data_IF_624093116766
#
_entry.id   IF_624093116766
#
_cell.length_a   1.000
_cell.length_b   1.000
_cell.length_c   1.000
_cell.angle_alpha   90.00
_cell.angle_beta   90.00
_cell.angle_gamma   90.00
#
_symmetry.space_group_name_H-M   'P 1'
#
loop_
_entity.id
_entity.type
_entity.pdbx_description
1 polymer ?
#
# COMPACT_ATOMS: atom_id res chain seq x y z
N UNK A 1 8.88 18.44 16.56
CA UNK A 1 8.18 17.60 16.57
C UNK A 1 8.07 16.81 15.44
N UNK A 2 8.35 15.52 15.14
CA UNK A 2 8.89 14.54 14.42
C UNK A 2 7.51 14.46 13.53
N UNK A 3 8.16 14.26 11.85
CA UNK A 3 6.69 13.88 10.92
C UNK A 3 6.61 12.24 11.18
N UNK A 4 7.04 11.46 12.02
CA UNK A 4 6.82 10.04 12.58
C UNK A 4 5.10 10.01 13.46
N UNK A 5 4.54 10.81 13.82
CA UNK A 5 3.98 11.60 14.52
C UNK A 5 2.36 11.44 13.41
N UNK A 6 1.53 10.06 13.24
CA UNK A 6 0.24 10.12 12.99
C UNK A 6 -0.15 10.36 11.57
N UNK A 7 -0.23 9.55 10.58
CA UNK A 7 -1.58 8.33 10.15
C UNK A 7 -1.56 7.04 10.49
N UNK A 8 -0.42 5.99 10.99
CA UNK A 8 -0.65 4.56 10.92
C UNK A 8 -0.88 4.68 12.84
N UNK A 9 -0.91 5.47 13.36
CA UNK A 9 -1.04 5.67 14.70
C UNK A 9 -2.52 5.61 14.98
N UNK A 10 -2.53 6.33 14.02
CA UNK A 10 -4.40 7.17 14.04
C UNK A 10 -5.75 5.55 13.78
N UNK A 11 -4.87 4.67 12.81
CA UNK A 11 -5.72 3.27 12.54
C UNK A 11 -5.19 2.59 13.66
N UNK A 12 -4.11 2.62 14.19
CA UNK A 12 -3.41 2.19 15.48
C UNK A 12 -4.40 2.66 16.85
N UNK A 13 -4.95 3.94 16.62
CA UNK A 13 -5.70 4.69 17.83
C UNK A 13 -7.17 4.24 18.04
N UNK A 14 -7.35 3.99 16.45
CA UNK A 14 -9.07 3.78 16.09
C UNK A 14 -8.29 2.27 16.52
N UNK A 15 -7.82 1.21 16.55
CA UNK A 15 -7.60 0.01 16.91
C UNK A 15 -7.47 -0.39 18.27
N UNK A 16 -6.70 0.68 19.39
CA UNK A 16 -6.62 0.89 20.53
C UNK A 16 -7.91 0.92 21.30
N UNK A 17 -8.80 1.63 21.14
CA UNK A 17 -9.73 2.11 21.13
C UNK A 17 -10.97 1.51 21.00
N UNK A 18 -10.72 0.37 20.31
CA UNK A 18 -11.57 -0.32 19.87
C UNK A 18 -11.83 -1.44 21.00
N UNK A 19 -10.28 -2.09 21.29
CA UNK A 19 -10.09 -2.31 22.70
C UNK A 19 -10.87 -2.55 24.11
N UNK A 20 -11.63 -1.04 24.38
CA UNK A 20 -11.83 -0.72 25.46
C UNK A 20 -13.29 -0.34 25.31
N UNK A 21 -14.35 -1.55 24.09
CA UNK A 21 -15.91 -0.71 24.29
C UNK A 21 -16.64 -1.64 25.44
N UNK A 22 -16.71 -1.08 26.63
CA UNK A 22 -18.10 -1.19 27.99
C UNK A 22 -18.79 -0.07 27.14
N UNK A 23 -20.40 -1.12 27.41
CA UNK A 23 -21.75 -0.58 27.19
C UNK A 23 -21.88 0.43 27.83
N UNK A 24 -22.31 1.37 27.80
CA UNK A 24 -23.23 2.63 27.80
C UNK A 24 -24.34 2.76 27.86
N UNK A 25 -25.25 2.87 28.72
CA UNK A 25 -27.01 2.59 28.61
C UNK A 25 -27.57 3.64 27.73
N UNK A 26 -28.58 3.50 27.02
CA UNK A 26 -29.76 3.77 27.24
C UNK A 26 -30.67 3.55 25.75
N UNK A 27 -32.15 2.55 25.56
CA UNK A 27 -32.10 1.84 24.67
C UNK A 27 -32.27 1.96 23.23
N UNK A 28 -32.52 3.48 22.79
CA UNK A 28 -32.22 3.97 21.30
C UNK A 28 -30.81 3.82 20.60
N UNK A 29 -29.87 3.98 22.10
CA UNK A 29 -28.60 4.36 21.68
C UNK A 29 -28.02 2.83 21.22
N UNK A 30 -28.67 2.04 22.30
CA UNK A 30 -28.31 0.61 22.43
C UNK A 30 -28.19 -0.43 20.87
N UNK A 31 -29.49 0.23 20.04
CA UNK A 31 -29.15 -0.45 18.92
C UNK A 31 -27.82 -0.11 17.88
N UNK A 32 -27.70 1.83 18.23
CA UNK A 32 -26.75 2.05 17.38
C UNK A 32 -25.37 1.34 17.80
N UNK A 33 -25.29 1.47 19.33
CA UNK A 33 -23.82 1.42 19.56
C UNK A 33 -23.93 -0.05 19.44
N UNK A 34 -24.78 -1.12 19.31
CA UNK A 34 -24.73 -2.22 19.12
C UNK A 34 -24.16 -2.57 17.41
N UNK A 35 -24.82 -1.86 16.81
CA UNK A 35 -24.52 -2.26 15.07
C UNK A 35 -23.19 -1.54 15.20
N UNK A 36 -22.81 -0.45 15.36
CA UNK A 36 -20.89 0.18 15.79
C UNK A 36 -20.62 -1.22 16.16
N UNK A 37 -20.26 -1.51 17.25
CA UNK A 37 -19.93 -2.54 17.75
C UNK A 37 -19.70 -3.87 16.94
N UNK A 38 -20.85 -4.50 16.51
CA UNK A 38 -20.75 -5.20 15.48
C UNK A 38 -19.51 -5.09 14.30
N UNK A 39 -20.39 -3.90 13.69
CA UNK A 39 -19.03 -3.30 12.50
C UNK A 39 -17.66 -2.98 12.64
N UNK A 40 -17.37 -2.17 13.75
CA UNK A 40 -16.36 -2.57 14.62
C UNK A 40 -15.54 -4.00 14.81
N UNK A 41 -16.47 -4.78 15.05
CA UNK A 41 -15.66 -5.60 15.25
C UNK A 41 -15.10 -6.89 13.84
N UNK A 42 -16.16 -6.61 13.00
CA UNK A 42 -15.69 -6.70 11.56
C UNK A 42 -14.84 -5.79 10.60
N UNK A 43 -14.61 -5.21 10.64
CA UNK A 43 -13.66 -4.31 10.68
C UNK A 43 -11.90 -5.03 11.40
N UNK A 44 -11.81 -5.22 12.71
CA UNK A 44 -11.09 -5.73 13.29
C UNK A 44 -10.72 -6.92 12.73
N UNK A 45 -11.83 -7.54 12.63
CA UNK A 45 -11.35 -9.29 12.11
C UNK A 45 -10.94 -8.61 10.44
N UNK A 46 -11.17 -8.32 9.91
CA UNK A 46 -10.39 -7.54 8.21
C UNK A 46 -9.01 -7.35 8.80
N UNK A 47 -8.66 -6.09 9.30
CA UNK A 47 -7.26 -5.78 9.58
C UNK A 47 -6.89 -6.58 10.27
N UNK A 48 -7.23 -7.52 11.07
CA UNK A 48 -5.76 -8.58 11.64
C UNK A 48 -5.17 -9.31 10.51
N UNK A 49 -6.03 -9.87 9.33
CA UNK A 49 -5.59 -10.64 7.97
C UNK A 49 -4.34 -9.88 7.87
N UNK A 50 -4.06 -8.42 7.59
CA UNK A 50 -3.37 -7.84 6.69
C UNK A 50 -2.56 -7.24 7.90
N UNK A 51 -2.78 -7.14 9.05
CA UNK A 51 -2.07 -6.72 10.49
C UNK A 51 -0.35 -6.86 10.51
N UNK A 52 0.20 -7.51 9.64
CA UNK A 52 1.57 -7.57 9.05
C UNK A 52 2.15 -6.57 8.02
N UNK A 53 1.08 -6.74 7.46
CA UNK A 53 1.58 -5.17 6.12
C UNK A 53 1.27 -4.18 6.57
N UNK A 54 0.36 -4.11 7.36
CA UNK A 54 -0.77 -3.01 8.34
C UNK A 54 0.07 -1.57 7.82
N UNK A 55 1.17 -1.51 8.80
CA UNK A 55 1.71 -0.46 9.10
C UNK A 55 2.42 0.20 7.34
N UNK A 56 2.93 -0.87 6.70
CA UNK A 56 3.74 -0.57 5.20
C UNK A 56 2.55 0.10 4.51
N UNK A 57 1.45 -0.61 4.50
CA UNK A 57 0.43 -0.59 3.39
C UNK A 57 -0.11 0.96 3.72
N UNK A 58 -0.74 1.32 5.10
CA UNK A 58 -1.21 2.89 5.55
C UNK A 58 0.24 3.65 5.20
N UNK A 59 1.27 3.59 5.54
CA UNK A 59 2.38 4.66 5.12
C UNK A 59 2.45 4.75 3.46
N UNK A 60 2.39 3.73 2.99
CA UNK A 60 2.03 4.18 1.16
C UNK A 60 0.96 4.62 0.67
N UNK A 61 -0.25 4.08 1.11
CA UNK A 61 -1.90 4.23 0.93
C UNK A 61 -2.43 5.24 1.99
N UNK A 62 -2.17 6.42 2.82
CA UNK A 62 -2.39 6.81 3.24
C UNK A 62 -3.93 6.76 3.56
N UNK A 63 -5.15 6.92 4.80
CA UNK A 63 -6.11 6.77 5.00
C UNK A 63 -7.01 8.10 4.39
N UNK A 64 -8.00 7.94 3.39
CA UNK A 64 -8.44 9.17 2.59
C UNK A 64 -8.85 10.20 3.88
N UNK A 65 -8.87 11.55 3.21
CA UNK A 65 -9.31 13.17 4.12
C UNK A 65 -10.27 12.53 4.66
N UNK A 66 -11.53 11.63 4.18
CA UNK A 66 -13.01 11.56 4.28
C UNK A 66 -12.90 10.94 6.61
N UNK A 67 -11.55 10.62 6.69
CA UNK A 67 -11.37 9.81 8.21
C UNK A 67 -11.39 11.47 9.22
N UNK A 68 -11.28 12.71 8.40
CA UNK A 68 -10.68 13.72 8.75
C UNK A 68 -11.83 14.80 8.40
N UNK A 69 -13.05 15.15 9.83
CA UNK A 69 -14.07 15.63 9.91
C UNK A 69 -14.15 17.46 9.19
N UNK A 70 -14.19 17.97 8.40
CA UNK A 70 -14.09 19.12 7.94
C UNK A 70 -14.42 20.39 9.15
N UNK A 71 -13.85 21.14 9.82
CA UNK A 71 -13.85 22.24 11.06
C UNK A 71 -13.14 22.84 10.18
N UNK A 72 -14.18 24.21 10.18
CA UNK A 72 -13.22 25.24 9.95
C UNK A 72 -11.78 26.17 10.52
N UNK A 73 -11.15 26.14 9.85
CA UNK A 73 -9.51 26.67 10.35
C UNK A 73 -8.68 25.61 10.95
N UNK A 74 -7.75 25.93 9.65
CA UNK A 74 -5.90 25.40 10.33
C UNK A 74 -5.37 24.71 10.51
N UNK A 75 -5.85 23.00 11.51
CA UNK A 75 -5.58 22.50 11.88
C UNK A 75 -5.70 20.64 11.47
N UNK A 76 -4.72 20.06 10.91
CA UNK A 76 -5.01 19.25 10.75
C UNK A 76 -6.29 17.82 11.52
N UNK A 77 -7.58 17.17 10.93
CA UNK A 77 -8.49 16.79 11.59
C UNK A 77 -7.94 15.29 11.86
N UNK A 78 -7.04 15.34 12.95
CA UNK A 78 -7.06 13.96 13.49
C UNK A 78 -7.97 13.56 14.47
N UNK A 79 -9.06 12.07 14.13
CA UNK A 79 -9.75 11.32 15.00
C UNK A 79 -8.82 11.51 16.39
N UNK A 80 -8.98 12.07 17.30
CA UNK A 80 -8.57 11.97 18.53
C UNK A 80 -9.21 11.20 19.46
N UNK A 81 -10.33 11.20 19.88
CA UNK A 81 -11.26 10.41 20.71
C UNK A 81 -12.24 9.25 20.31
N UNK A 82 -12.33 8.48 21.21
CA UNK A 82 -13.23 7.20 20.81
C UNK A 82 -14.90 7.77 20.69
N UNK A 83 -15.02 8.79 21.18
CA UNK A 83 -16.63 9.21 20.77
C UNK A 83 -16.58 9.65 19.28
N UNK A 84 -15.27 10.08 18.67
CA UNK A 84 -15.50 10.95 17.29
C UNK A 84 -15.34 9.61 15.98
N UNK A 85 -14.47 8.40 16.89
CA UNK A 85 -14.57 7.30 16.31
C UNK A 85 -16.07 6.31 15.96
N UNK A 86 -16.66 6.51 17.08
CA UNK A 86 -18.17 5.98 17.28
C UNK A 86 -19.23 6.92 16.57
N UNK A 87 -18.89 8.01 16.49
CA UNK A 87 -19.70 8.80 15.33
C UNK A 87 -19.16 8.55 14.18
N UNK A 88 -17.87 8.21 13.37
CA UNK A 88 -17.81 8.17 12.22
C UNK A 88 -18.44 6.73 11.93
N UNK A 89 -17.91 6.03 12.58
CA UNK A 89 -18.65 4.35 12.55
C UNK A 89 -19.87 4.16 12.92
N UNK A 90 -21.00 5.13 13.64
CA UNK A 90 -22.65 5.39 13.70
C UNK A 90 -23.32 6.01 12.32
N UNK A 91 -21.84 6.62 11.37
CA UNK A 91 -22.20 7.74 10.35
C UNK A 91 -22.83 6.24 8.89
N UNK A 92 -23.79 6.11 8.42
CA UNK A 92 -24.24 5.14 7.08
C UNK A 92 -23.36 5.63 6.08
N UNK A 93 -23.01 6.81 6.04
CA UNK A 93 -22.30 7.12 4.71
C UNK A 93 -20.48 7.03 4.66
N UNK A 94 -19.90 6.92 6.22
CA UNK A 94 -18.37 6.87 6.35
C UNK A 94 -18.15 5.23 6.73
N UNK A 95 -18.90 4.10 6.91
CA UNK A 95 -18.67 2.80 6.98
C UNK A 95 -18.22 2.45 5.51
N UNK A 96 -19.32 2.49 4.31
CA UNK A 96 -18.76 2.20 3.16
C UNK A 96 -17.59 2.67 2.71
N UNK A 97 -17.24 3.55 2.90
CA UNK A 97 -16.07 3.94 2.91
C UNK A 97 -14.70 3.55 3.54
N UNK A 98 -14.80 3.46 4.78
CA UNK A 98 -14.04 2.37 5.71
C UNK A 98 -13.61 1.20 4.97
N UNK A 99 -15.06 0.43 4.82
CA UNK A 99 -14.97 -0.84 4.25
C UNK A 99 -14.32 -1.09 2.74
N UNK A 100 -14.29 -0.20 1.78
CA UNK A 100 -14.44 -0.15 0.71
C UNK A 100 -12.08 0.25 0.45
N UNK A 101 -11.77 1.52 1.60
CA UNK A 101 -10.61 1.46 2.11
C UNK A 101 -9.70 0.03 2.41
N UNK A 102 -10.39 -0.67 3.64
CA UNK A 102 -9.93 -1.84 4.28
C UNK A 102 -9.69 -2.68 2.94
N UNK A 103 -10.90 -2.65 2.25
CA UNK A 103 -10.96 -4.02 0.94
C UNK A 103 -9.85 -3.51 -0.15
N UNK A 104 -9.14 -2.42 -0.05
CA UNK A 104 -8.23 -1.91 -0.74
C UNK A 104 -7.35 -2.33 -0.63
N UNK A 105 -6.99 -2.10 0.80
CA UNK A 105 -5.80 -2.28 1.32
C UNK A 105 -5.11 -4.17 1.08
N UNK A 106 -6.50 -5.02 1.61
CA UNK A 106 -6.27 -6.54 1.49
C UNK A 106 -5.96 -6.80 0.30
N UNK A 107 -6.69 -6.19 -0.54
CA UNK A 107 -6.52 -6.37 -2.51
C UNK A 107 -5.22 -6.16 -2.99
N UNK A 108 -4.42 -5.43 -1.95
CA UNK A 108 -3.20 -4.87 -1.96
C UNK A 108 -2.21 -5.53 -1.68
N UNK A 109 -2.15 -5.97 -0.33
CA UNK A 109 -1.67 -7.30 0.40
C UNK A 109 -1.50 -8.25 -0.17
N UNK A 110 -2.81 -9.07 -0.34
CA UNK A 110 -3.03 -10.20 -1.71
C UNK A 110 -2.23 -10.15 -2.88
N UNK A 111 -2.50 -8.93 -3.47
CA UNK A 111 -1.59 -8.76 -4.67
C UNK A 111 -0.11 -9.02 -4.69
N UNK A 112 0.56 -8.32 -3.59
CA UNK A 112 1.83 -8.57 -3.41
C UNK A 112 2.17 -9.39 -3.14
N UNK A 113 1.57 -10.69 -2.30
CA UNK A 113 1.55 -11.74 -1.66
C UNK A 113 1.85 -12.86 -3.01
N UNK A 114 1.01 -13.06 -4.26
CA UNK A 114 0.85 -13.86 -5.58
C UNK A 114 2.40 -13.25 -6.32
N UNK A 115 2.18 -11.65 -6.41
CA UNK A 115 3.71 -11.26 -7.17
C UNK A 115 4.87 -12.28 -7.01
N UNK A 116 4.70 -12.04 -5.43
CA UNK A 116 6.18 -12.72 -4.62
C UNK A 116 6.18 -14.11 -4.85
N UNK A 117 4.96 -14.82 -4.56
CA UNK A 117 4.52 -16.46 -4.94
C UNK A 117 5.07 -16.73 -6.30
N UNK A 118 5.09 -15.64 -7.60
CA UNK A 118 5.30 -15.80 -8.73
C UNK A 118 6.54 -15.66 -9.06
N UNK A 119 7.19 -14.82 -8.44
CA UNK A 119 8.56 -14.44 -8.73
C UNK A 119 9.30 -15.88 -8.27
N UNK A 120 9.17 -16.23 -6.80
CA UNK A 120 9.65 -17.49 -6.58
C UNK A 120 9.29 -18.76 -6.99
N UNK A 121 8.61 -18.90 -7.67
CA UNK A 121 7.86 -19.96 -8.28
C UNK A 121 8.67 -20.07 -10.11
N UNK A 122 8.69 -18.81 -10.57
CA UNK A 122 9.67 -18.66 -11.77
C UNK A 122 11.11 -18.82 -11.37
N UNK A 123 11.76 -18.75 -10.26
CA UNK A 123 12.60 -19.07 -9.61
C UNK A 123 13.69 -17.92 -10.48
N UNK A 124 13.00 -16.26 -10.34
CA UNK A 124 13.60 -15.29 -10.71
C UNK A 124 14.35 -14.91 -9.56
N UNK A 125 14.26 -14.88 -8.59
CA UNK A 125 15.24 -15.10 -7.52
C UNK A 125 15.20 -15.59 -6.06
N UNK A 126 16.48 -16.13 -5.30
CA UNK A 126 16.47 -17.37 -4.62
C UNK A 126 16.35 -16.21 -3.40
N UNK A 127 15.57 -16.79 -1.88
CA UNK A 127 15.45 -15.80 -1.18
C UNK A 127 14.92 -17.08 -0.07
N UNK A 128 15.29 -16.67 1.34
CA UNK A 128 15.11 -17.83 2.40
C UNK A 128 13.76 -16.86 2.97
N UNK A 129 13.53 -15.68 2.71
CA UNK A 129 12.69 -15.11 3.28
C UNK A 129 11.31 -14.62 2.29
N UNK A 130 10.66 -15.13 1.95
CA UNK A 130 9.34 -14.95 0.85
C UNK A 130 8.83 -13.38 1.59
N UNK A 131 8.67 -13.21 3.10
CA UNK A 131 8.16 -12.30 3.47
C UNK A 131 8.81 -11.08 3.34
N UNK A 132 9.66 -10.55 3.96
CA UNK A 132 10.48 -9.75 3.12
C UNK A 132 10.55 -9.18 1.15
N UNK A 133 10.45 -10.45 0.47
CA UNK A 133 10.44 -10.36 -1.02
C UNK A 133 8.91 -10.09 -0.70
N UNK A 134 7.61 -10.18 0.01
CA UNK A 134 6.31 -9.22 -0.43
C UNK A 134 6.30 -8.20 -0.04
N UNK A 135 7.48 -7.36 1.49
CA UNK A 135 7.63 -6.25 1.44
C UNK A 135 8.31 -5.37 0.38
N UNK A 136 9.30 -5.91 -0.18
CA UNK A 136 9.76 -5.33 -1.38
C UNK A 136 8.63 -4.99 -2.37
N UNK A 137 7.77 -6.16 -2.93
CA UNK A 137 6.91 -6.02 -4.02
C UNK A 137 6.43 -4.75 -3.37
N UNK A 138 5.47 -4.51 -1.73
CA UNK A 138 4.85 -3.50 -1.59
C UNK A 138 5.46 -2.04 -2.11
N UNK A 139 6.90 -1.95 -1.19
CA UNK A 139 7.58 -0.88 -1.31
C UNK A 139 7.72 -0.49 -3.36
N UNK A 140 7.87 -1.38 -4.44
CA UNK A 140 8.15 -0.95 -5.54
C UNK A 140 7.06 -0.44 -5.85
N UNK A 141 5.44 -1.23 -5.63
CA UNK A 141 4.03 -0.47 -5.47
C UNK A 141 4.10 0.81 -5.20
N UNK A 142 4.52 1.11 -4.01
CA UNK A 142 4.51 2.45 -3.73
C UNK A 142 4.62 3.64 -4.96
N UNK A 143 5.19 3.28 -5.98
CA UNK A 143 5.33 4.08 -7.44
C UNK A 143 3.59 4.53 -8.10
N UNK A 144 2.93 3.58 -7.77
CA UNK A 144 1.45 3.77 -8.23
C UNK A 144 0.68 5.35 -7.25
N UNK A 145 1.25 5.37 -6.21
CA UNK A 145 0.66 5.96 -5.52
C UNK A 145 1.10 7.43 -5.76
N UNK A 146 2.15 7.39 -6.11
CA UNK A 146 3.31 8.77 -6.38
C UNK A 146 3.36 9.18 -7.52
N UNK A 147 2.66 8.03 -8.44
CA UNK A 147 2.53 8.68 -9.69
C UNK A 147 1.55 8.42 -10.13
N UNK A 148 0.46 7.65 -9.92
CA UNK A 148 -0.24 7.40 -10.69
C UNK A 148 -1.86 8.29 -11.17
N UNK A 149 -1.11 10.06 -10.33
CA UNK A 149 -2.14 10.97 -10.71
C UNK A 149 -0.52 12.26 -11.29
N UNK A 150 0.10 11.55 -12.33
CA UNK A 150 1.32 12.69 -12.50
C UNK A 150 0.77 13.38 -13.92
N UNK A 151 0.00 14.12 -13.12
CA UNK A 151 -0.49 15.57 -14.08
C UNK A 151 1.00 16.42 -14.75
N UNK A 152 1.72 16.22 -13.88
CA UNK A 152 2.95 17.28 -14.51
C UNK A 152 3.71 16.43 -15.36
N UNK A 153 3.72 14.75 -15.76
CA UNK A 153 4.28 14.26 -16.57
C UNK A 153 5.87 13.55 -16.25
N UNK A 154 5.93 13.69 -14.81
CA UNK A 154 7.58 13.52 -14.33
C UNK A 154 7.74 12.15 -14.91
N UNK A 155 7.03 10.96 -14.22
CA UNK A 155 7.55 9.35 -15.18
C UNK A 155 7.36 9.22 -16.59
N UNK A 156 6.82 10.68 -17.34
CA UNK A 156 6.81 10.52 -18.78
C UNK A 156 8.15 11.21 -19.55
N UNK A 157 8.49 12.37 -18.57
CA UNK A 157 9.77 12.68 -18.54
C UNK A 157 11.18 12.29 -18.08
N UNK A 158 10.42 11.12 -17.22
CA UNK A 158 11.85 10.09 -16.84
C UNK A 158 12.98 9.77 -18.24
N UNK A 159 13.60 10.44 -18.81
CA UNK A 159 14.55 9.87 -20.06
C UNK A 159 14.99 8.87 -20.01
N UNK A 160 14.73 7.96 -21.19
CA UNK A 160 15.47 6.28 -21.56
C UNK A 160 17.17 6.65 -20.81
N UNK A 161 17.69 7.37 -20.52
CA UNK A 161 18.87 7.29 -19.59
C UNK A 161 18.72 7.56 -18.19
N UNK A 162 17.65 7.13 -17.55
CA UNK A 162 17.47 7.08 -15.95
C UNK A 162 17.03 5.55 -15.95
N UNK A 163 18.29 4.82 -15.45
CA UNK A 163 17.49 3.25 -14.74
C UNK A 163 17.09 3.35 -13.24
N UNK A 164 16.48 2.46 -12.75
CA UNK A 164 16.07 2.52 -11.69
C UNK A 164 16.63 2.66 -10.48
N UNK A 165 18.09 2.49 -10.43
CA UNK A 165 19.35 2.49 -9.49
C UNK A 165 19.17 4.20 -9.77
N UNK A 166 19.45 5.12 -10.50
CA UNK A 166 19.20 6.87 -10.28
C UNK A 166 18.10 7.00 -9.88
N UNK A 167 16.66 6.27 -9.66
CA UNK A 167 15.47 6.50 -9.21
C UNK A 167 15.73 5.94 -7.43
N UNK A 168 16.32 5.31 -7.13
CA UNK A 168 16.32 4.91 -5.72
C UNK A 168 17.56 6.36 -4.78
N UNK A 169 18.03 6.97 -5.45
CA UNK A 169 18.91 7.86 -4.77
C UNK A 169 18.60 9.05 -5.12
N UNK A 170 18.03 9.55 -5.86
CA UNK A 170 16.92 10.64 -6.51
C UNK A 170 15.72 10.94 -5.79
N UNK A 171 14.80 10.00 -5.69
CA UNK A 171 13.42 10.30 -5.39
C UNK A 171 13.79 9.89 -3.68
N UNK A 172 13.23 11.10 -3.07
CA UNK A 172 12.98 11.50 -1.72
C UNK A 172 12.53 10.31 -0.49
N UNK A 173 11.65 9.56 -1.13
CA UNK A 173 11.35 8.50 -0.53
C UNK A 173 11.14 7.15 -0.70
N UNK A 174 12.19 6.85 -1.72
CA UNK A 174 13.36 5.96 -2.12
C UNK A 174 14.42 6.04 -1.27
N UNK A 175 14.99 7.15 -1.09
CA UNK A 175 16.27 7.26 -1.02
C UNK A 175 16.01 7.21 0.91
N UNK A 176 15.26 7.31 1.73
CA UNK A 176 15.06 7.27 3.09
C UNK A 176 14.57 5.83 3.29
N UNK A 177 14.52 4.94 2.75
CA UNK A 177 14.45 3.49 2.62
C UNK A 177 15.87 2.65 2.91
N UNK A 178 15.90 1.66 4.11
CA UNK A 178 16.83 0.88 4.32
C UNK A 178 17.53 0.69 2.99
N UNK A 179 18.75 0.21 3.16
CA UNK A 179 19.75 -0.46 2.13
C UNK A 179 19.07 -1.66 1.61
N UNK A 180 19.28 -2.61 2.71
CA UNK A 180 18.69 -3.80 2.66
C UNK A 180 17.08 -3.71 1.65
N UNK A 181 16.26 -2.85 1.90
CA UNK A 181 15.14 -2.48 1.22
C UNK A 181 15.75 -2.15 -0.11
N UNK A 182 16.42 -1.03 -0.58
CA UNK A 182 16.89 -0.48 -1.84
C UNK A 182 17.70 -2.09 -2.88
N UNK A 183 18.59 -2.44 -2.09
CA UNK A 183 19.05 -3.59 -2.94
C UNK A 183 18.27 -4.60 -2.92
N UNK A 184 17.03 -5.07 -1.95
CA UNK A 184 15.72 -6.06 -2.50
C UNK A 184 15.04 -5.81 -3.55
N UNK A 185 14.96 -4.22 -3.71
CA UNK A 185 14.05 -3.75 -4.87
C UNK A 185 14.53 -3.49 -5.90
N UNK A 186 15.90 -3.49 -5.99
CA UNK A 186 16.64 -2.99 -7.48
C UNK A 186 16.91 -4.55 -8.17
N UNK A 187 16.94 -5.55 -7.23
CA UNK A 187 17.07 -7.14 -7.48
C UNK A 187 15.78 -7.74 -8.14
N UNK A 188 14.59 -7.43 -7.24
CA UNK A 188 13.37 -7.87 -7.65
C UNK A 188 13.09 -6.73 -8.83
N UNK A 189 13.28 -5.79 -9.27
CA UNK A 189 13.08 -4.85 -10.10
C UNK A 189 13.98 -5.42 -11.64
N UNK A 190 15.21 -5.53 -12.05
CA UNK A 190 16.06 -6.16 -12.53
C UNK A 190 15.46 -7.40 -12.89
N UNK A 191 15.40 -8.87 -12.06
CA UNK A 191 14.99 -9.65 -12.01
C UNK A 191 13.38 -10.02 -13.24
N UNK A 192 12.37 -9.05 -12.76
CA UNK A 192 11.70 -9.42 -13.31
C UNK A 192 11.54 -8.23 -14.70
N UNK A 193 12.36 -7.55 -14.31
CA UNK A 193 12.79 -6.88 -16.23
C UNK A 193 13.05 -7.62 -16.93
N UNK A 194 14.24 -8.42 -16.80
CA UNK A 194 15.02 -9.77 -17.56
C UNK A 194 13.76 -10.47 -17.95
N UNK A 195 12.83 -11.12 -16.80
CA UNK A 195 12.20 -11.81 -17.15
C UNK A 195 11.16 -11.17 -18.29
N UNK A 196 10.59 -10.59 -18.27
CA UNK A 196 10.06 -9.75 -18.91
C UNK A 196 10.31 -9.15 -20.73
N UNK A 197 11.75 -9.49 -20.74
CA UNK A 197 12.52 -9.05 -21.87
C UNK A 197 12.28 -7.61 -22.57
N UNK A 198 12.72 -7.35 -23.60
CA UNK A 198 12.88 -5.89 -23.82
C UNK A 198 11.24 -5.47 -23.80
N UNK A 199 10.60 -4.03 -23.70
CA UNK A 199 11.31 -2.71 -23.04
C UNK A 199 11.68 -2.88 -21.71
N UNK A 200 11.64 -4.06 -20.57
CA UNK A 200 11.58 -3.81 -19.08
C UNK A 200 13.14 -4.85 -18.83
N UNK A 201 13.77 -5.12 -19.47
CA UNK A 201 14.88 -5.51 -19.42
C UNK A 201 15.82 -4.56 -19.66
N UNK A 202 17.46 -4.73 -19.25
CA UNK A 202 18.77 -3.83 -19.36
C UNK A 202 19.12 -4.24 -21.04
N UNK A 203 18.67 -2.90 -21.69
CA UNK A 203 18.92 -2.57 -23.12
C UNK A 203 20.34 -2.56 -23.17
N UNK A 204 21.64 -3.03 -23.47
CA UNK A 204 22.69 -3.09 -23.26
C UNK A 204 23.78 -1.91 -22.51
N UNK A 205 24.62 -1.39 -23.06
CA UNK A 205 25.91 -0.54 -21.90
C UNK A 205 25.50 0.89 -21.15
N UNK A 206 23.97 0.82 -20.87
CA UNK A 206 23.80 1.76 -21.15
C UNK A 206 22.33 2.20 -20.31
N UNK A 207 21.96 1.32 -19.80
CA UNK A 207 20.79 1.67 -18.04
C UNK A 207 19.39 0.96 -18.85
N UNK A 208 19.03 0.23 -17.52
CA UNK A 208 17.86 -0.15 -17.11
C UNK A 208 16.66 0.52 -17.87
N UNK A 209 15.84 0.78 -18.68
CA UNK A 209 14.46 1.12 -18.89
C UNK A 209 13.48 1.60 -17.71
N UNK A 210 13.34 2.69 -17.50
CA UNK A 210 11.82 3.41 -16.76
C UNK A 210 10.69 2.55 -17.06
N UNK A 211 10.70 1.39 -18.34
CA UNK A 211 9.63 1.13 -18.94
C UNK A 211 8.31 0.31 -17.55
N UNK A 212 9.08 -0.72 -16.83
CA UNK A 212 8.99 -1.69 -15.71
C UNK A 212 8.07 -0.53 -14.55
N UNK A 213 8.61 0.53 -14.08
CA UNK A 213 8.41 1.40 -13.56
C UNK A 213 6.93 2.05 -13.83
N UNK A 214 7.45 2.55 -15.27
CA UNK A 214 6.24 3.11 -15.75
C UNK A 214 4.52 1.72 -15.83
N UNK A 215 4.44 1.27 -16.23
CA UNK A 215 3.64 -0.41 -15.97
C UNK A 215 3.20 0.00 -14.40
N UNK A 216 4.16 -0.28 -12.99
CA UNK A 216 3.91 -0.14 -12.10
C UNK A 216 3.23 0.96 -11.47
N UNK A 217 3.49 2.13 -11.90
CA UNK A 217 2.71 3.76 -11.56
C UNK A 217 1.35 3.57 -12.12
N UNK A 218 1.16 3.12 -13.05
CA UNK A 218 -0.33 3.50 -13.80
C UNK A 218 -0.97 1.93 -13.63
N UNK A 219 -0.68 1.11 -13.60
CA UNK A 219 -1.66 -0.05 -13.50
C UNK A 219 -1.13 -0.82 -12.36
N UNK A 220 -0.60 -0.30 -11.38
CA UNK A 220 0.27 -1.24 -10.25
C UNK A 220 0.96 -2.50 -10.15
N UNK A 221 0.71 -3.45 -9.41
CA UNK A 221 1.44 -4.73 -9.60
C UNK A 221 0.50 -5.61 -9.88
N UNK A 222 -1.05 -5.60 -9.98
CA UNK A 222 -1.72 -6.14 -10.82
C UNK A 222 -1.42 -6.26 -12.31
N UNK A 223 -1.16 -4.96 -13.09
CA UNK A 223 -0.88 -5.48 -14.44
C UNK A 223 0.93 -6.19 -14.52
N UNK A 224 1.55 -6.08 -13.55
CA UNK A 224 3.07 -6.82 -13.04
C UNK A 224 2.17 -8.35 -13.30
N UNK A 225 1.12 -8.53 -12.13
CA UNK A 225 0.95 -10.02 -11.96
C UNK A 225 0.64 -10.70 -13.20
N UNK A 226 -0.56 -10.21 -14.21
CA UNK A 226 -0.48 -10.44 -15.05
C UNK A 226 0.56 -10.92 -16.16
N UNK A 227 1.20 -9.63 -16.59
CA UNK A 227 2.43 -10.04 -17.28
C UNK A 227 3.38 -11.19 -17.00
N UNK A 228 3.41 -11.35 -15.50
CA UNK A 228 4.50 -12.82 -14.99
C UNK A 228 3.31 -13.85 -15.31
N UNK A 229 2.13 -14.05 -15.08
CA UNK A 229 0.90 -15.08 -15.59
C UNK A 229 1.30 -15.57 -16.74
N UNK A 230 1.07 -14.31 -18.10
CA UNK A 230 0.71 -14.48 -19.56
C UNK A 230 1.90 -15.49 -20.23
N UNK A 231 3.39 -14.76 -19.56
CA UNK A 231 4.71 -15.08 -19.82
C UNK A 231 5.00 -16.36 -19.32
N UNK A 232 4.85 -16.94 -17.94
CA UNK A 232 4.71 -18.58 -17.32
C UNK A 232 3.90 -19.31 -17.81
N UNK A 233 2.73 -19.02 -18.43
CA UNK A 233 1.95 -19.64 -18.58
C UNK A 233 2.15 -20.12 -20.67
N UNK A 234 2.73 -19.32 -21.15
CA UNK A 234 3.10 -19.20 -22.67
C UNK A 234 4.36 -20.16 -22.97
N UNK A 235 4.99 -20.71 -21.95
CA UNK A 235 5.81 -21.65 -22.38
C UNK A 235 5.81 -22.95 -22.37
N UNK A 236 4.66 -23.76 -22.76
CA UNK A 236 4.71 -25.14 -23.06
C UNK A 236 4.98 -25.14 -24.51
#
# INVERSE_FOLDING_TARGET
MSLNDLPAELLLNILSHLDNLDPLSSANRTLSITVASYQASQLRGRLSRIQRDLELLVTIWPPPTFFHQPRQHRQQPTIRTRSELTQVLCDPRMIPRAEAYIHDLETKSQTAAQVAQQILSLNLITTTNPEFLRTIVLQLWSAQQRYAHDVDGYVASLHERWCFGDLLVRDRYLAALPEDVKRGMDLVYEAVGRFLRPPFGRRGPGGEGMALQRIIARGGMQDVLAMLQQRGGGGR
#
